data_IF_373425075544
#
_entry.id   IF_373425075544
#
_cell.length_a   1.000
_cell.length_b   1.000
_cell.length_c   1.000
_cell.angle_alpha   90.00
_cell.angle_beta   90.00
_cell.angle_gamma   90.00
#
_symmetry.space_group_name_H-M   'P 1'
#
loop_
_entity.id
_entity.type
_entity.pdbx_description
1 polymer ?
#
# COMPACT_ATOMS: atom_id res chain seq x y z
N UNK A 1 18.93 -2.66 9.20
CA UNK A 1 17.62 -3.57 9.03
C UNK A 1 16.56 -2.98 8.57
N UNK A 2 15.64 -4.18 8.28
CA UNK A 2 14.62 -3.75 7.25
C UNK A 2 13.38 -3.38 8.13
N UNK A 3 12.89 -2.22 7.57
CA UNK A 3 11.74 -1.86 8.61
C UNK A 3 10.61 -2.40 7.80
N UNK A 4 10.02 -3.11 8.50
CA UNK A 4 8.59 -3.78 8.58
C UNK A 4 7.48 -2.90 8.08
N UNK A 5 6.43 -3.53 7.35
CA UNK A 5 5.33 -2.87 6.79
C UNK A 5 4.22 -2.98 8.02
N UNK A 6 3.19 -2.06 8.40
CA UNK A 6 2.34 -1.76 9.78
C UNK A 6 2.97 -1.64 11.10
N UNK A 7 4.77 -1.32 11.18
CA UNK A 7 5.36 -0.99 12.29
C UNK A 7 5.01 0.19 12.94
N UNK A 8 5.41 0.80 13.57
CA UNK A 8 5.93 2.12 14.13
C UNK A 8 6.74 3.28 13.21
N UNK A 9 7.82 2.10 13.07
CA UNK A 9 8.66 2.79 12.20
C UNK A 9 8.64 3.15 10.66
N UNK A 10 7.50 2.19 10.12
CA UNK A 10 6.73 2.19 8.93
C UNK A 10 5.76 3.15 8.71
N UNK A 11 5.25 3.30 9.76
CA UNK A 11 3.68 4.38 9.60
C UNK A 11 4.83 6.39 10.22
N UNK A 12 5.82 6.73 10.81
CA UNK A 12 6.30 7.01 11.01
C UNK A 12 7.89 8.02 9.46
N UNK A 13 7.70 6.88 8.48
CA UNK A 13 8.51 6.80 7.42
C UNK A 13 7.51 7.18 6.29
N UNK A 14 6.15 6.67 6.86
CA UNK A 14 5.10 7.78 5.49
C UNK A 14 4.91 8.80 5.82
N UNK A 15 5.09 9.19 7.13
CA UNK A 15 4.40 10.57 7.64
C UNK A 15 4.72 11.68 6.82
N UNK A 16 3.62 12.53 6.17
CA UNK A 16 4.05 13.45 5.04
C UNK A 16 4.11 13.19 4.00
N UNK A 17 4.23 11.73 3.05
CA UNK A 17 4.50 11.68 1.80
C UNK A 17 3.26 11.13 1.38
N UNK A 18 3.27 11.54 -0.24
CA UNK A 18 2.06 10.89 -1.26
C UNK A 18 2.81 9.53 -1.45
N UNK A 19 1.97 8.52 -0.65
CA UNK A 19 2.47 6.73 -0.90
C UNK A 19 1.63 6.62 -1.93
N UNK A 20 2.08 5.91 -2.80
CA UNK A 20 1.06 4.65 -3.35
C UNK A 20 0.21 4.83 -3.35
N UNK A 21 -0.96 4.13 -2.26
CA UNK A 21 -2.03 4.20 -2.01
C UNK A 21 -2.86 5.38 -1.71
N UNK A 22 -2.51 6.66 -1.61
CA UNK A 22 -2.81 7.94 -2.07
C UNK A 22 -2.84 8.52 -3.61
N UNK A 23 -2.20 7.90 -4.43
CA UNK A 23 -2.20 8.27 -6.00
C UNK A 23 -3.98 8.96 -6.21
N UNK A 24 -4.27 8.17 -5.99
CA UNK A 24 -5.53 8.14 -6.73
C UNK A 24 -6.42 9.70 -6.28
N UNK A 25 -6.09 10.19 -5.20
CA UNK A 25 -6.36 11.27 -4.97
C UNK A 25 -5.26 12.45 -5.27
N UNK A 26 -4.97 12.28 -5.88
CA UNK A 26 -3.67 13.30 -6.72
C UNK A 26 -4.34 13.30 -8.01
N UNK A 27 -4.37 11.92 -8.73
CA UNK A 27 -5.13 12.26 -9.97
C UNK A 27 -6.61 12.53 -10.09
N UNK A 28 -7.17 12.31 -8.61
CA UNK A 28 -8.93 12.70 -8.80
C UNK A 28 -8.98 14.10 -9.32
N UNK A 29 -10.21 14.24 -10.19
CA UNK A 29 -10.91 15.47 -10.62
C UNK A 29 -11.67 15.79 -10.50
N UNK A 30 -12.03 17.06 -10.34
CA UNK A 30 -11.25 18.34 -11.07
C UNK A 30 -10.06 18.55 -9.79
N UNK A 31 -8.63 19.01 -10.78
CA UNK A 31 -7.79 19.02 -9.85
C UNK A 31 -7.94 20.34 -9.16
N UNK A 32 -7.59 20.47 -7.71
CA UNK A 32 -8.07 21.01 -6.82
C UNK A 32 -9.52 20.78 -6.19
N UNK A 33 -9.61 19.93 -6.23
CA UNK A 33 -11.58 19.48 -6.04
C UNK A 33 -11.32 18.87 -4.72
N UNK A 34 -12.72 18.06 -4.38
CA UNK A 34 -12.25 17.68 -2.76
C UNK A 34 -11.54 17.10 -2.37
N UNK A 35 -11.74 15.68 -3.34
CA UNK A 35 -10.37 14.55 -2.39
C UNK A 35 -9.10 15.56 -3.06
N UNK A 36 -8.01 16.10 -4.01
CA UNK A 36 -7.05 16.89 -4.10
C UNK A 36 -7.15 17.71 -2.88
N UNK A 37 -7.89 18.20 -2.43
CA UNK A 37 -7.86 19.58 -1.61
C UNK A 37 -7.95 18.80 0.19
N UNK A 38 -8.62 17.50 0.48
CA UNK A 38 -8.89 16.68 1.29
C UNK A 38 -7.44 16.03 1.58
N UNK A 39 -6.71 15.18 0.52
CA UNK A 39 -5.23 14.89 0.16
C UNK A 39 -4.41 16.30 1.01
N UNK A 40 -4.16 16.92 0.33
CA UNK A 40 -3.26 18.26 0.88
C UNK A 40 -3.62 18.68 1.74
N UNK A 41 -4.45 18.71 2.89
CA UNK A 41 -4.64 18.90 4.00
C UNK A 41 -4.06 18.02 4.80
N UNK A 42 -4.97 16.43 4.71
CA UNK A 42 -4.29 15.21 5.79
C UNK A 42 -2.45 14.91 5.47
N UNK A 43 -1.56 15.49 4.02
CA UNK A 43 -0.25 15.66 4.17
C UNK A 43 0.06 16.79 4.81
N UNK A 44 -0.45 17.77 4.79
CA UNK A 44 0.06 18.87 5.65
C UNK A 44 -0.11 18.91 7.12
N UNK A 45 -1.14 18.41 7.62
CA UNK A 45 -1.15 18.08 8.93
C UNK A 45 -0.17 17.40 9.33
N UNK A 46 -0.24 15.93 8.86
CA UNK A 46 1.12 15.38 9.52
C UNK A 46 2.48 16.05 9.05
N UNK A 47 2.80 16.94 8.34
CA UNK A 47 4.12 17.47 8.16
C UNK A 47 4.23 18.40 9.26
N UNK A 48 3.71 18.93 10.12
CA UNK A 48 3.18 20.29 11.10
C UNK A 48 3.07 19.13 12.27
N UNK A 49 2.66 18.08 12.77
CA UNK A 49 2.27 17.74 13.54
C UNK A 49 3.73 16.21 13.72
N UNK A 50 4.06 15.88 12.86
CA UNK A 50 4.99 15.04 13.03
C UNK A 50 3.95 13.38 12.89
N UNK A 51 3.05 13.74 13.02
CA UNK A 51 2.22 12.07 13.12
C UNK A 51 1.62 11.79 11.95
N UNK A 52 1.46 10.59 11.44
CA UNK A 52 0.58 9.85 10.77
C UNK A 52 -0.68 9.80 10.83
N UNK A 53 -1.76 10.44 10.09
CA UNK A 53 -3.22 10.37 10.07
C UNK A 53 -3.64 9.00 10.12
N UNK A 54 -3.99 8.37 10.86
CA UNK A 54 -4.79 7.00 10.74
C UNK A 54 -5.79 6.97 9.85
N UNK A 55 -5.99 5.65 9.00
CA UNK A 55 -6.90 5.40 8.31
C UNK A 55 -7.50 4.55 8.99
N UNK A 56 -8.97 4.64 9.33
CA UNK A 56 -9.71 3.77 10.03
C UNK A 56 -10.10 2.35 9.07
N UNK A 57 -9.09 1.68 9.82
CA UNK A 57 -9.43 -0.19 9.05
C UNK A 57 -10.62 -0.65 9.16
N UNK A 58 -11.73 -0.96 8.49
CA UNK A 58 -12.92 -1.56 7.98
C UNK A 58 -12.26 -3.45 8.09
N UNK A 59 -13.59 -3.68 8.36
CA UNK A 59 -13.38 -5.40 8.42
C UNK A 59 -13.49 -5.99 7.08
N UNK A 60 -13.27 -5.64 5.65
CA UNK A 60 -12.85 -5.62 4.22
C UNK A 60 -11.16 -6.06 4.63
N UNK A 61 -10.54 -4.32 5.01
CA UNK A 61 -8.93 -4.08 5.24
C UNK A 61 -8.66 -5.12 6.01
N UNK A 62 -9.09 -5.34 7.08
CA UNK A 62 -8.37 -6.52 8.13
C UNK A 62 -8.58 -8.22 7.37
N UNK A 63 -9.58 -8.24 7.03
CA UNK A 63 -9.63 -9.94 5.81
C UNK A 63 -7.95 -9.55 5.31
N UNK A 64 -7.79 -8.49 4.18
CA UNK A 64 -6.82 -8.40 3.58
C UNK A 64 -5.25 -8.72 4.23
N UNK A 65 -5.22 -8.38 4.82
CA UNK A 65 -3.97 -8.26 6.26
C UNK A 65 -3.94 -9.63 6.80
N UNK A 66 -5.25 -10.06 7.40
CA UNK A 66 -5.20 -11.49 7.47
C UNK A 66 -4.75 -12.60 6.62
N UNK A 67 -5.33 -12.61 5.58
CA UNK A 67 -5.08 -13.73 4.18
C UNK A 67 -3.50 -13.27 3.70
N UNK A 68 -3.25 -11.91 3.59
CA UNK A 68 -1.68 -11.79 2.87
C UNK A 68 -0.59 -12.71 2.99
N UNK A 69 -0.25 -12.91 3.97
CA UNK A 69 0.16 -13.84 4.92
C UNK A 69 0.54 -15.52 3.98
N UNK A 70 -0.75 -15.71 3.84
CA UNK A 70 -1.29 -17.01 3.40
C UNK A 70 -1.02 -17.46 1.72
N UNK A 71 -1.73 -15.94 1.54
CA UNK A 71 -1.36 -15.67 -0.46
C UNK A 71 0.45 -15.52 -0.64
N UNK A 72 1.04 -15.04 0.54
CA UNK A 72 2.58 -14.96 -0.12
C UNK A 72 2.94 -16.36 0.45
N UNK A 73 2.46 -17.12 1.32
CA UNK A 73 3.04 -18.77 1.16
C UNK A 73 2.78 -19.51 -0.22
N UNK A 74 1.52 -19.43 -0.44
CA UNK A 74 1.06 -20.05 -1.53
C UNK A 74 1.95 -19.56 -3.16
N UNK A 75 2.41 -17.95 -3.27
CA UNK A 75 3.24 -17.82 -4.11
C UNK A 75 4.07 -18.30 -4.10
N UNK A 76 5.08 -18.44 -3.32
CA UNK A 76 6.54 -19.19 -2.60
C UNK A 76 6.21 -20.16 -3.42
N UNK A 77 5.30 -20.78 -2.61
CA UNK A 77 4.89 -22.86 -2.67
C UNK A 77 5.08 -22.89 -4.35
N UNK A 78 4.17 -22.01 -5.11
CA UNK A 78 3.86 -22.41 -6.48
C UNK A 78 5.00 -21.91 -7.33
N UNK A 79 5.52 -20.57 -7.46
CA UNK A 79 6.81 -20.41 -8.02
C UNK A 79 7.88 -20.73 -7.53
N UNK A 80 8.10 -21.25 -6.61
CA UNK A 80 10.01 -21.73 -5.93
C UNK A 80 10.32 -20.11 -5.57
N UNK A 81 9.68 -19.32 -5.93
CA UNK A 81 10.64 -17.84 -5.07
C UNK A 81 10.51 -17.02 -3.68
N UNK A 82 11.49 -16.76 -2.93
CA UNK A 82 11.49 -16.13 -1.97
C UNK A 82 10.44 -14.70 -2.15
N UNK A 83 9.62 -14.38 -1.25
CA UNK A 83 9.18 -12.97 -0.87
C UNK A 83 10.20 -12.43 0.78
N UNK A 84 10.45 -11.01 -0.07
CA UNK A 84 11.34 -10.47 1.28
C UNK A 84 10.21 -9.48 1.19
N UNK A 85 10.15 -8.97 2.88
CA UNK A 85 9.46 -7.83 3.09
C UNK A 85 10.04 -6.50 3.65
N UNK A 86 9.55 -5.88 2.91
CA UNK A 86 9.85 -4.59 2.77
C UNK A 86 9.18 -2.91 3.45
N UNK A 87 9.43 -2.25 3.93
CA UNK A 87 8.87 -0.99 4.09
C UNK A 87 9.04 -0.21 3.21
N UNK A 88 8.78 1.05 3.07
CA UNK A 88 8.14 1.96 2.17
C UNK A 88 9.59 2.44 1.38
N UNK A 89 9.80 2.38 -0.01
CA UNK A 89 11.24 2.73 -0.85
C UNK A 89 10.76 4.09 -1.63
N UNK A 90 11.36 4.86 -0.92
CA UNK A 90 11.35 6.63 -1.83
C UNK A 90 11.29 6.30 -2.98
N UNK A 91 10.59 7.15 -3.73
CA UNK A 91 10.89 7.17 -5.31
C UNK A 91 12.23 8.21 -5.97
N UNK A 92 13.14 7.47 -6.68
CA UNK A 92 14.18 7.87 -7.00
C UNK A 92 14.48 9.50 -7.00
N UNK A 93 13.03 10.34 -7.71
CA UNK A 93 13.16 11.09 -8.21
C UNK A 93 12.34 12.35 -7.46
N UNK A 94 11.37 11.81 -7.31
CA UNK A 94 10.14 12.19 -6.70
C UNK A 94 10.03 13.26 -5.32
N UNK A 95 10.68 13.38 -4.78
CA UNK A 95 10.94 13.78 -3.53
C UNK A 95 9.76 13.60 -2.22
N UNK A 96 9.79 13.12 -1.27
CA UNK A 96 8.10 13.35 -0.27
C UNK A 96 7.14 12.08 -1.04
N UNK A 97 7.50 11.09 -1.79
CA UNK A 97 6.99 10.12 -2.17
C UNK A 97 6.98 8.75 -2.57
N UNK A 98 6.60 8.00 -2.50
CA UNK A 98 7.16 6.44 -2.44
C UNK A 98 6.18 5.01 -2.67
N UNK A 99 6.41 4.12 -2.30
CA UNK A 99 5.77 2.77 -1.86
C UNK A 99 5.97 1.58 -1.09
N UNK A 100 5.34 1.72 -1.01
CA UNK A 100 5.73 -0.27 0.19
C UNK A 100 5.03 -1.12 -0.65
N UNK A 101 5.57 -1.87 -1.39
CA UNK A 101 4.96 -3.36 -1.85
C UNK A 101 4.99 -4.16 -1.06
N UNK A 102 3.98 -5.25 -0.88
CA UNK A 102 3.92 -5.70 -0.09
C UNK A 102 5.06 -7.34 0.00
N UNK A 103 5.87 -7.40 -0.52
CA UNK A 103 7.30 -8.06 -1.39
C UNK A 103 7.70 -7.52 -2.21
N UNK A 104 9.36 -7.77 -2.21
CA UNK A 104 10.14 -7.65 -2.80
C UNK A 104 10.86 -9.11 -3.37
N UNK A 105 10.55 -9.38 -4.99
CA UNK A 105 10.80 -10.79 -5.60
C UNK A 105 12.23 -10.72 -5.63
N UNK A 106 13.45 -11.69 -5.69
CA UNK A 106 15.28 -11.85 -6.76
C UNK A 106 15.45 -10.02 -6.47
N UNK A 107 16.04 -10.09 -7.56
CA UNK A 107 16.82 -8.42 -7.44
C UNK A 107 15.96 -7.05 -7.78
N UNK A 108 14.86 -7.57 -9.24
CA UNK A 108 14.57 -6.50 -9.49
C UNK A 108 12.47 -6.93 -9.45
N UNK A 109 11.94 -8.39 -8.50
CA UNK A 109 10.73 -8.24 -8.74
C UNK A 109 9.77 -7.71 -7.99
N UNK A 110 8.65 -7.36 -7.85
CA UNK A 110 8.05 -6.58 -6.34
C UNK A 110 6.56 -7.69 -6.37
N UNK A 111 6.21 -7.92 -5.38
CA UNK A 111 4.43 -8.25 -4.90
C UNK A 111 4.02 -7.64 -4.63
N UNK A 112 2.55 -7.23 -5.39
CA UNK A 112 1.30 -6.73 -5.04
C UNK A 112 0.34 -7.61 -4.38
N UNK A 113 -0.40 -8.05 -3.06
CA UNK A 113 -1.16 -9.41 -2.92
C UNK A 113 -2.36 -8.45 -2.88
N UNK A 114 -4.05 -8.90 -3.35
CA UNK A 114 -4.78 -8.87 -3.29
C UNK A 114 -5.80 -10.03 -2.51
N UNK A 115 -6.08 -9.75 -1.37
CA UNK A 115 -7.06 -10.42 -1.09
C UNK A 115 -8.12 -10.05 -0.92
N UNK A 116 -9.54 -10.20 -1.62
CA UNK A 116 -10.60 -9.50 -2.18
C UNK A 116 -11.28 -10.43 -1.03
N UNK A 117 -12.88 -9.81 -1.22
CA UNK A 117 -14.04 -10.99 -0.58
C UNK A 117 -14.40 -12.19 -1.63
N UNK A 118 -15.03 -12.87 -1.24
CA UNK A 118 -15.14 -14.39 -2.04
C UNK A 118 -16.28 -14.17 -3.35
N UNK A 119 -16.92 -13.11 -3.30
CA UNK A 119 -17.77 -12.19 -3.95
C UNK A 119 -16.95 -11.58 -5.54
N UNK A 120 -16.43 -10.85 -4.59
CA UNK A 120 -14.75 -10.44 -5.55
C UNK A 120 -14.30 -10.74 -6.37
N UNK A 121 -13.34 -11.59 -5.49
CA UNK A 121 -12.45 -12.69 -5.63
C UNK A 121 -13.24 -13.90 -7.49
N UNK A 122 -14.43 -14.27 -6.88
CA UNK A 122 -15.39 -15.26 -8.07
C UNK A 122 -15.50 -14.39 -8.97
N UNK A 123 -16.07 -12.81 -9.23
CA UNK A 123 -16.09 -11.96 -10.70
C UNK A 123 -15.08 -11.88 -11.24
N UNK A 124 -13.60 -11.73 -10.87
CA UNK A 124 -12.82 -11.55 -11.25
C UNK A 124 -12.04 -12.85 -11.86
N UNK A 125 -12.55 -13.88 -11.32
CA UNK A 125 -12.29 -15.73 -11.90
C UNK A 125 -13.08 -14.95 -13.24
N UNK A 126 -14.22 -14.78 -13.26
CA UNK A 126 -15.52 -15.08 -14.44
C UNK A 126 -15.10 -13.91 -15.42
N UNK A 127 -14.76 -12.82 -15.14
CA UNK A 127 -14.68 -12.09 -15.64
C UNK A 127 -12.95 -11.38 -16.24
N UNK A 128 -12.04 -11.86 -15.49
CA UNK A 128 -10.48 -11.91 -15.72
C UNK A 128 -9.91 -10.06 -15.74
N UNK A 129 -11.12 -9.43 -14.92
CA UNK A 129 -10.72 -8.00 -14.86
C UNK A 129 -10.42 -8.02 -13.10
N UNK A 130 -9.30 -7.42 -13.13
CA UNK A 130 -8.93 -7.07 -11.35
C UNK A 130 -9.28 -5.48 -11.19
#
# INVERSE_FOLDING_TARGET
>A
MTILQRSEDWHADRCGKVTASRIKDVDAKPIKGKAHNALTLTILTERLTGVQEETKTNSLMQWGIDQEPYAIAAYENETGNFVIGTGLIDHPVIKMSGASPDGLVDQDGQLEVKCPSSQTHLNTILTKEV
#
